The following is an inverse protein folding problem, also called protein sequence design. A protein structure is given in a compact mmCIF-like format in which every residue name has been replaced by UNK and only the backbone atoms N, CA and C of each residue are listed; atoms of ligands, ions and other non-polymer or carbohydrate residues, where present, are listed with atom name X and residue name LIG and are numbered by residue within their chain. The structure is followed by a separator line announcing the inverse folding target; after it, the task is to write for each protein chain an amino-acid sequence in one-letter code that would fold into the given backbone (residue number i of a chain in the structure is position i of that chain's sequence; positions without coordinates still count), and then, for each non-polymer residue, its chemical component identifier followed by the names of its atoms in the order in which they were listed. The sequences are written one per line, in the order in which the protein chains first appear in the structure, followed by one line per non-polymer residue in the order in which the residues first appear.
data_IF_329290533957
#
_entry.id   IF_329290533957
#
_cell.length_a   1.000
_cell.length_b   1.000
_cell.length_c   1.000
_cell.angle_alpha   90.00
_cell.angle_beta   90.00
_cell.angle_gamma   90.00
#
_symmetry.space_group_name_H-M   'P 1'
#
loop_
_entity.id
_entity.type
_entity.pdbx_description
1 polymer ?
#
# COMPACT_ATOMS: atom_id res chain seq x y z
N UNK A 1 -19.28 25.04 -5.71
CA UNK A 1 -19.47 24.38 -4.43
C UNK A 1 -19.59 22.69 -5.00
N UNK A 2 -18.58 21.98 -4.46
CA UNK A 2 -18.25 20.47 -4.98
C UNK A 2 -18.94 19.77 -3.69
N UNK A 3 -20.11 19.68 -3.13
CA UNK A 3 -20.70 18.95 -2.12
C UNK A 3 -20.31 17.05 -2.55
N UNK A 4 -20.20 17.06 -3.95
CA UNK A 4 -21.00 15.82 -4.54
C UNK A 4 -19.59 14.95 -5.17
N UNK A 5 -18.68 15.42 -4.68
CA UNK A 5 -17.21 15.06 -5.58
C UNK A 5 -17.03 13.48 -5.10
N UNK A 6 -16.62 12.58 -5.93
CA UNK A 6 -16.67 11.17 -5.53
C UNK A 6 -15.11 11.03 -6.13
N UNK A 7 -14.50 11.57 -6.79
CA UNK A 7 -13.09 11.54 -6.95
C UNK A 7 -12.41 12.61 -7.31
N UNK A 8 -11.34 12.55 -6.83
CA UNK A 8 -10.21 13.82 -6.91
C UNK A 8 -9.06 13.08 -7.26
N UNK A 9 -8.28 14.11 -7.92
CA UNK A 9 -6.83 14.04 -8.55
C UNK A 9 -6.45 14.98 -8.31
N UNK A 10 -5.30 15.26 -7.68
CA UNK A 10 -4.10 16.35 -7.38
C UNK A 10 -2.96 15.89 -7.86
N UNK A 11 -2.10 16.47 -8.84
CA UNK A 11 -1.52 16.39 -10.21
C UNK A 11 -0.13 17.65 -9.44
N UNK A 12 1.12 17.40 -9.57
CA UNK A 12 1.98 18.39 -9.85
C UNK A 12 2.83 17.75 -11.30
N UNK A 13 2.43 18.65 -11.97
CA UNK A 13 3.52 18.24 -13.79
C UNK A 13 5.44 18.42 -13.71
N UNK A 14 5.40 19.60 -12.33
CA UNK A 14 7.14 19.86 -12.47
C UNK A 14 7.75 18.55 -11.63
N UNK A 15 8.76 18.47 -12.07
CA UNK A 15 9.76 17.15 -11.57
C UNK A 15 10.37 17.71 -10.54
N UNK A 16 11.27 19.19 -10.25
CA UNK A 16 11.90 19.78 -9.59
C UNK A 16 11.41 20.30 -8.48
N UNK A 17 10.26 20.20 -8.40
CA UNK A 17 9.20 20.83 -7.06
C UNK A 17 8.25 20.06 -6.47
N UNK A 18 8.04 19.90 -5.19
CA UNK A 18 6.60 19.08 -5.09
C UNK A 18 6.35 20.30 -4.03
N UNK A 19 5.04 20.86 -4.49
CA UNK A 19 4.38 21.76 -3.76
C UNK A 19 3.71 21.53 -2.32
N UNK A 20 3.67 21.72 -1.38
CA UNK A 20 2.92 21.93 -0.40
C UNK A 20 1.72 22.11 -0.42
N UNK A 21 0.71 21.57 -0.13
CA UNK A 21 -0.57 21.15 -0.12
C UNK A 21 -1.10 20.64 1.31
N UNK A 22 -2.28 21.40 1.70
CA UNK A 22 -2.90 20.92 2.87
C UNK A 22 -4.25 20.12 2.21
N UNK A 23 -3.86 18.81 1.84
CA UNK A 23 -4.42 18.16 1.74
C UNK A 23 -6.12 17.69 2.27
N UNK A 24 -5.69 17.77 3.30
CA UNK A 24 -6.93 17.56 4.30
C UNK A 24 -8.00 18.75 4.08
N UNK A 25 -7.54 19.63 4.49
CA UNK A 25 -8.69 20.94 4.37
C UNK A 25 -9.15 21.42 2.98
N UNK A 26 -8.30 20.45 1.98
CA UNK A 26 -9.07 20.25 0.41
C UNK A 26 -9.87 19.31 0.34
N UNK A 27 -9.91 18.74 0.84
CA UNK A 27 -11.00 17.06 1.23
C UNK A 27 -12.06 17.26 2.54
N UNK A 28 -11.97 18.37 3.16
CA UNK A 28 -12.49 18.58 4.47
C UNK A 28 -14.49 18.24 4.55
N UNK A 29 -14.64 19.03 2.52
CA UNK A 29 -15.93 19.46 2.43
C UNK A 29 -16.43 18.16 1.59
N UNK A 30 -15.46 17.16 1.18
CA UNK A 30 -15.57 16.23 0.27
C UNK A 30 -16.33 15.22 1.18
N UNK A 31 -17.65 14.92 1.34
CA UNK A 31 -18.11 13.40 2.29
C UNK A 31 -18.48 12.58 1.43
N UNK A 32 -18.49 12.62 0.01
CA UNK A 32 -18.96 11.57 -0.76
C UNK A 32 -17.67 10.92 -1.63
N UNK A 33 -16.29 11.64 -1.16
CA UNK A 33 -15.36 11.22 -2.19
C UNK A 33 -14.57 9.58 -1.33
N UNK A 34 -15.00 9.06 -2.99
CA UNK A 34 -14.65 7.42 -2.94
C UNK A 34 -12.89 7.45 -3.44
N UNK A 35 -12.43 8.71 -4.06
CA UNK A 35 -10.74 7.80 -4.73
C UNK A 35 -10.40 8.86 -4.93
N UNK A 36 -9.17 8.98 -4.16
CA UNK A 36 -8.38 10.35 -4.39
C UNK A 36 -6.78 9.88 -4.44
N UNK A 37 -6.15 10.26 -5.32
CA UNK A 37 -5.11 10.61 -6.00
C UNK A 37 -4.12 11.50 -6.13
N UNK A 38 -2.94 11.61 -5.36
CA UNK A 38 -2.28 12.73 -5.02
C UNK A 38 -0.46 12.49 -5.70
N UNK A 39 -0.25 12.99 -6.50
CA UNK A 39 0.87 13.07 -7.28
C UNK A 39 1.91 13.98 -7.26
N UNK A 40 3.28 13.65 -6.85
CA UNK A 40 4.09 14.66 -6.94
C UNK A 40 4.15 15.50 -5.72
N UNK A 41 3.17 15.89 -4.49
CA UNK A 41 2.92 16.55 -3.53
C UNK A 41 3.50 16.14 -2.34
N UNK A 42 3.45 17.28 -1.47
CA UNK A 42 4.16 17.73 -0.35
C UNK A 42 2.89 17.81 0.61
N UNK A 43 2.13 16.83 1.20
CA UNK A 43 1.08 16.93 2.31
C UNK A 43 1.47 17.26 3.62
N UNK A 44 1.31 18.39 4.01
CA UNK A 44 1.63 19.08 5.20
C UNK A 44 -0.02 18.76 6.08
N UNK A 45 0.28 19.49 7.48
CA UNK A 45 -0.74 19.10 8.61
C UNK A 45 -1.78 20.35 8.10
N UNK A 46 -2.76 20.15 8.36
CA UNK A 46 -3.90 20.73 9.11
C UNK A 46 -4.05 20.65 10.34
N UNK A 47 -4.57 22.27 11.16
CA UNK A 47 -4.99 22.18 12.43
C UNK A 47 -6.45 21.79 13.12
N UNK A 48 -6.73 21.32 11.50
CA UNK A 48 -8.19 21.15 12.26
C UNK A 48 -8.51 19.52 12.12
N UNK A 49 -8.75 19.40 13.43
CA UNK A 49 -8.58 17.53 13.81
C UNK A 49 -10.45 16.78 12.86
N UNK A 50 -10.43 17.00 11.99
CA UNK A 50 -11.50 16.27 11.62
C UNK A 50 -10.99 14.98 11.19
N UNK A 51 -11.53 13.79 11.77
CA UNK A 51 -11.23 12.47 11.68
C UNK A 51 -11.60 11.62 10.73
N UNK A 52 -12.85 12.48 10.22
CA UNK A 52 -13.92 11.61 9.32
C UNK A 52 -13.98 12.00 8.03
N UNK A 53 -12.89 12.57 7.22
CA UNK A 53 -12.72 13.60 6.14
C UNK A 53 -12.61 12.08 5.15
N UNK A 54 -11.98 10.94 5.61
CA UNK A 54 -11.87 9.65 4.66
C UNK A 54 -12.61 8.20 5.15
N UNK A 55 -13.49 8.75 5.73
CA UNK A 55 -14.50 7.53 5.89
C UNK A 55 -15.34 6.62 5.00
N UNK A 56 -15.36 7.55 3.96
CA UNK A 56 -15.74 7.36 2.76
C UNK A 56 -14.84 6.47 1.51
N UNK A 57 -13.87 6.74 1.60
CA UNK A 57 -12.58 6.60 0.87
C UNK A 57 -12.50 4.83 0.78
N UNK A 58 -12.42 4.54 -0.48
CA UNK A 58 -12.51 3.37 -1.29
C UNK A 58 -11.30 3.22 -2.08
N UNK A 59 -10.08 3.93 -2.14
CA UNK A 59 -8.93 3.68 -2.92
C UNK A 59 -8.20 5.25 -2.87
N UNK A 60 -7.04 5.44 -2.19
CA UNK A 60 -6.03 5.95 -2.15
C UNK A 60 -4.94 5.74 -2.80
N UNK A 61 -4.31 6.50 -3.81
CA UNK A 61 -2.90 6.59 -4.41
C UNK A 61 -2.31 7.91 -3.88
N UNK A 62 -1.08 8.08 -3.62
CA UNK A 62 -0.06 8.21 -3.03
C UNK A 62 1.31 8.27 -3.76
N UNK A 63 1.26 9.17 -4.52
CA UNK A 63 2.59 8.66 -5.94
C UNK A 63 3.45 9.84 -6.20
N UNK A 64 5.03 9.17 -5.66
CA UNK A 64 5.91 10.38 -5.64
C UNK A 64 5.67 11.41 -4.39
N UNK A 65 4.78 11.33 -3.31
CA UNK A 65 4.46 12.15 -2.59
C UNK A 65 5.49 12.26 -1.51
N UNK A 66 5.19 13.27 -0.61
CA UNK A 66 5.95 13.71 0.46
C UNK A 66 5.06 13.46 1.79
N UNK A 67 4.59 12.30 2.65
CA UNK A 67 4.13 12.50 3.79
C UNK A 67 4.80 13.39 5.08
N UNK A 68 4.41 13.84 5.54
CA UNK A 68 4.77 14.54 6.63
C UNK A 68 4.13 14.59 7.76
N UNK A 69 2.67 14.04 8.19
CA UNK A 69 1.33 13.96 8.81
C UNK A 69 0.69 12.72 8.85
N UNK A 70 -0.11 12.62 10.71
CA UNK A 70 -0.68 11.69 10.05
C UNK A 70 -2.03 11.46 8.97
N UNK A 71 -2.62 10.63 8.55
CA UNK A 71 -3.75 10.31 7.27
C UNK A 71 -4.48 10.18 8.00
N UNK A 72 -5.72 10.75 7.99
CA UNK A 72 -7.25 9.90 8.31
C UNK A 72 -6.84 8.85 7.61
N UNK A 73 -7.79 8.03 8.55
CA UNK A 73 -8.41 6.60 8.77
C UNK A 73 -9.45 6.37 7.68
N UNK A 74 -9.28 5.46 6.65
CA UNK A 74 -9.89 4.91 5.55
C UNK A 74 -10.31 3.55 5.82
N UNK A 75 -11.59 3.65 6.40
CA UNK A 75 -12.21 1.91 7.04
C UNK A 75 -12.75 1.22 6.52
N UNK A 76 -12.80 2.00 4.86
CA UNK A 76 -13.57 1.56 3.52
C UNK A 76 -12.47 1.06 2.54
N UNK A 77 -10.90 1.52 2.91
CA UNK A 77 -10.05 1.10 1.29
C UNK A 77 -9.99 -0.06 0.91
N UNK A 78 -10.26 -0.35 0.26
CA UNK A 78 -9.90 -1.58 -0.90
C UNK A 78 -8.89 -1.75 -1.41
N UNK A 79 -8.60 -0.44 -1.97
CA UNK A 79 -7.22 -0.13 -3.11
C UNK A 79 -6.08 0.73 -2.42
N UNK A 80 -5.00 0.62 -2.38
CA UNK A 80 -3.76 1.42 -1.88
C UNK A 80 -2.60 1.38 -2.52
N UNK A 81 -2.55 2.64 -3.00
CA UNK A 81 -1.14 2.64 -3.49
C UNK A 81 -0.25 3.86 -3.12
N UNK A 82 1.19 3.72 -2.68
CA UNK A 82 1.93 4.14 -2.11
C UNK A 82 3.91 4.43 -3.02
N UNK A 83 3.65 3.98 -4.06
CA UNK A 83 4.44 4.18 -4.80
C UNK A 83 5.35 5.42 -5.17
N UNK A 84 6.79 5.44 -4.66
CA UNK A 84 7.51 5.97 -4.13
C UNK A 84 7.44 7.12 -3.16
N UNK A 85 6.31 6.97 -2.46
CA UNK A 85 5.75 7.80 -1.30
C UNK A 85 7.32 7.97 -0.49
N UNK A 86 7.30 8.77 0.09
CA UNK A 86 8.56 9.62 0.95
C UNK A 86 7.43 9.69 2.54
N UNK A 87 8.31 8.99 3.78
CA UNK A 87 7.61 9.55 4.67
C UNK A 87 8.83 9.98 5.95
N UNK A 88 9.03 11.06 6.39
CA UNK A 88 9.78 11.05 7.64
C UNK A 88 9.82 10.37 9.09
N UNK A 89 8.66 9.88 8.87
CA UNK A 89 8.20 9.40 10.14
C UNK A 89 8.24 7.75 9.90
N UNK A 90 9.10 7.19 11.21
CA UNK A 90 9.60 5.66 11.16
C UNK A 90 8.37 4.79 11.39
N UNK A 91 8.25 4.31 10.43
CA UNK A 91 6.71 3.05 10.20
C UNK A 91 5.83 3.52 9.95
N UNK A 92 5.55 4.53 9.93
CA UNK A 92 3.97 5.40 9.64
C UNK A 92 3.95 4.57 8.55
N UNK A 93 4.35 4.80 7.34
CA UNK A 93 3.33 3.91 5.61
C UNK A 93 3.06 2.83 6.44
N UNK A 94 3.90 1.66 6.92
CA UNK A 94 3.20 -0.19 7.58
C UNK A 94 2.02 0.33 9.10
N UNK A 95 2.21 1.20 9.58
CA UNK A 95 1.35 1.29 10.74
C UNK A 95 0.00 1.98 9.91
N UNK A 96 -0.24 3.06 9.11
CA UNK A 96 -1.02 3.10 8.15
C UNK A 96 -1.53 2.10 7.29
N UNK A 97 -0.82 1.22 6.80
CA UNK A 97 -1.48 0.25 6.18
C UNK A 97 -2.16 -0.74 7.13
N UNK A 98 -1.33 -0.81 8.39
CA UNK A 98 -1.60 -1.99 9.09
C UNK A 98 -3.66 -1.08 9.94
N UNK A 99 -4.26 -0.44 9.97
CA UNK A 99 -4.93 0.06 10.38
C UNK A 99 -5.66 0.52 9.72
N UNK A 100 -5.39 0.49 7.91
CA UNK A 100 -6.71 0.56 7.51
C UNK A 100 -6.53 -1.07 6.12
N UNK A 101 -5.48 -2.26 6.66
CA UNK A 101 -5.91 -3.17 6.32
C UNK A 101 -6.51 -3.96 5.56
N UNK A 102 -7.85 -4.01 6.59
CA UNK A 102 -9.02 -4.90 6.79
C UNK A 102 -9.90 -5.46 5.71
N UNK A 103 -9.89 -4.08 4.74
CA UNK A 103 -10.45 -4.61 3.54
C UNK A 103 -9.69 -3.98 2.24
N UNK A 104 -8.26 -3.97 2.41
CA UNK A 104 -7.11 -4.13 1.29
C UNK A 104 -7.33 -5.39 0.55
N UNK A 105 -7.46 -4.95 -1.00
CA UNK A 105 -7.35 -6.14 -1.77
C UNK A 105 -6.25 -5.85 -2.84
N UNK A 106 -5.99 -4.63 -2.93
CA UNK A 106 -5.11 -4.15 -4.29
C UNK A 106 -3.90 -3.20 -3.46
N UNK A 107 -2.62 -3.46 -2.63
CA UNK A 107 -1.75 -2.70 -2.72
C UNK A 107 -0.49 -2.71 -3.58
N UNK A 108 -0.23 -1.77 -3.70
CA UNK A 108 1.30 -1.31 -4.74
C UNK A 108 1.76 -0.83 -3.28
N UNK A 109 2.93 -1.35 -3.08
CA UNK A 109 4.03 -1.10 -2.05
C UNK A 109 5.52 -0.87 -2.60
N UNK A 110 6.12 0.49 -2.26
CA UNK A 110 7.10 1.33 -2.82
C UNK A 110 7.33 2.32 -1.82
N UNK A 111 7.70 2.19 -0.96
CA UNK A 111 7.52 3.20 0.05
C UNK A 111 9.21 3.42 0.38
N UNK A 112 9.23 4.53 1.21
CA UNK A 112 10.60 5.11 1.34
C UNK A 112 10.40 5.53 2.79
N UNK A 113 10.98 5.12 3.84
CA UNK A 113 12.27 4.13 4.26
C UNK A 113 11.34 3.11 4.10
N UNK A 114 11.70 1.56 3.50
CA UNK A 114 11.19 0.82 2.97
C UNK A 114 10.69 -0.46 4.04
N UNK A 115 9.82 -0.95 3.68
CA UNK A 115 9.21 -1.96 5.12
C UNK A 115 10.18 -3.20 4.78
N UNK A 116 10.84 -3.67 5.93
CA UNK A 116 11.49 -4.40 6.48
C UNK A 116 11.01 -5.77 6.36
N UNK A 117 12.09 -7.03 6.93
CA UNK A 117 11.25 -8.67 6.81
C UNK A 117 9.90 -8.87 7.74
N UNK A 118 10.03 -8.48 9.02
CA UNK A 118 9.01 -8.37 9.63
C UNK A 118 7.84 -7.73 9.69
N UNK A 119 8.07 -6.49 8.93
CA UNK A 119 7.12 -5.15 8.40
C UNK A 119 6.15 -6.35 7.35
N UNK A 120 6.80 -6.88 6.79
CA UNK A 120 6.17 -7.22 5.18
C UNK A 120 5.55 -8.37 5.73
N UNK A 121 5.53 -9.20 6.96
CA UNK A 121 4.62 -10.37 7.25
C UNK A 121 3.89 -9.81 8.06
N UNK A 122 4.02 -8.72 9.19
CA UNK A 122 2.51 -8.21 9.71
C UNK A 122 1.84 -7.42 8.15
N UNK A 123 2.45 -7.10 7.31
CA UNK A 123 1.51 -6.55 6.09
C UNK A 123 0.60 -7.94 5.54
N UNK A 124 1.10 -8.78 5.37
CA UNK A 124 0.23 -9.95 5.24
C UNK A 124 -0.65 -10.36 6.20
N UNK A 125 -0.86 -10.03 7.25
CA UNK A 125 -1.27 -10.37 8.77
C UNK A 125 -2.79 -9.35 8.54
N UNK A 126 -1.74 -7.78 8.53
CA UNK A 126 -3.25 -6.86 8.52
C UNK A 126 -4.16 -6.66 7.61
N UNK A 127 -3.91 -7.26 6.14
CA UNK A 127 -4.54 -7.24 4.73
C UNK A 127 -4.90 -8.08 4.34
N UNK A 128 -5.91 -9.23 5.71
CA UNK A 128 -6.24 -10.63 5.31
C UNK A 128 -7.41 -10.78 3.45
N UNK A 129 -7.96 -9.41 2.62
CA UNK A 129 -7.99 -9.72 1.90
C UNK A 129 -7.25 -9.54 0.85
N UNK A 130 -6.21 -8.99 0.88
CA UNK A 130 -5.57 -8.97 -0.32
C UNK A 130 -5.20 -10.11 -1.10
N UNK A 131 -5.22 -9.36 -2.38
CA UNK A 131 -5.34 -10.70 -3.52
C UNK A 131 -4.16 -10.18 -4.70
N UNK A 132 -3.82 -8.48 -4.81
CA UNK A 132 -2.50 -8.28 -5.37
C UNK A 132 -1.90 -7.35 -4.52
N UNK A 133 -0.78 -7.92 -4.40
CA UNK A 133 0.66 -7.32 -3.98
C UNK A 133 1.79 -6.87 -5.15
N UNK A 134 1.66 -5.18 -5.32
CA UNK A 134 2.79 -5.25 -6.08
C UNK A 134 4.30 -4.77 -4.96
N UNK A 135 5.25 -5.54 -4.98
CA UNK A 135 6.46 -4.39 -4.08
C UNK A 135 7.60 -5.04 -4.41
N UNK A 136 8.57 -4.41 -3.83
CA UNK A 136 10.07 -4.20 -4.36
C UNK A 136 10.74 -5.04 -3.41
N UNK A 137 10.14 -5.72 -2.20
CA UNK A 137 10.79 -6.52 -1.23
C UNK A 137 12.32 -6.12 -0.80
N UNK A 138 12.53 -4.74 -0.85
CA UNK A 138 13.62 -4.11 -0.91
C UNK A 138 14.66 -4.62 0.63
N UNK A 139 15.90 -4.97 0.81
CA UNK A 139 16.46 -5.27 1.62
C UNK A 139 16.11 -7.06 2.58
N UNK A 140 14.70 -7.38 1.88
CA UNK A 140 14.33 -8.59 2.79
C UNK A 140 15.18 -9.69 2.03
N UNK A 141 16.06 -10.25 3.24
CA UNK A 141 16.61 -11.71 3.22
C UNK A 141 15.47 -13.24 2.59
N UNK A 142 15.74 -13.37 1.60
CA UNK A 142 14.60 -14.83 1.73
C UNK A 142 15.26 -15.95 1.74
N UNK A 143 14.76 -16.75 2.33
CA UNK A 143 15.09 -18.15 2.52
C UNK A 143 13.93 -18.79 2.73
N UNK A 144 14.23 -20.25 2.87
CA UNK A 144 12.82 -21.00 2.89
C UNK A 144 11.71 -20.98 3.62
N UNK A 145 12.26 -21.26 5.39
CA UNK A 145 11.00 -20.81 6.24
C UNK A 145 10.37 -19.79 5.89
N UNK A 146 11.32 -18.03 5.95
CA UNK A 146 10.30 -17.07 5.51
C UNK A 146 9.79 -16.85 4.32
N UNK A 147 9.27 -17.85 3.03
CA UNK A 147 8.78 -17.76 2.42
C UNK A 147 7.41 -18.65 2.39
N UNK A 148 7.70 -19.83 3.40
CA UNK A 148 6.56 -20.59 4.01
C UNK A 148 6.05 -19.87 5.02
N UNK A 149 6.55 -19.37 5.94
CA UNK A 149 5.75 -18.55 6.77
C UNK A 149 4.66 -17.48 6.00
N UNK A 150 5.30 -16.85 4.60
CA UNK A 150 4.19 -16.38 3.71
C UNK A 150 2.96 -17.07 3.47
N UNK A 151 3.05 -18.26 2.70
CA UNK A 151 2.34 -18.96 2.63
C UNK A 151 1.41 -19.53 3.38
N UNK A 152 1.98 -19.77 4.89
CA UNK A 152 0.77 -20.16 5.87
C UNK A 152 0.50 -18.94 6.57
N UNK A 153 1.00 -17.86 6.19
CA UNK A 153 0.05 -16.26 7.05
C UNK A 153 -1.53 -16.31 5.28
N UNK A 154 -0.88 -16.62 4.33
CA UNK A 154 -2.03 -16.31 2.86
C UNK A 154 -3.09 -17.47 2.85
N UNK A 155 -2.62 -18.80 4.07
CA UNK A 155 -3.57 -19.75 3.91
C UNK A 155 -4.78 -19.68 5.10
N UNK A 156 -4.09 -18.69 5.96
CA UNK A 156 -4.78 -18.25 7.20
C UNK A 156 -6.26 -16.80 6.90
N UNK A 157 -5.30 -16.28 6.16
CA UNK A 157 -6.15 -15.07 5.29
C UNK A 157 -7.37 -16.15 4.34
N UNK A 158 -6.95 -17.37 4.22
CA UNK A 158 -8.47 -17.63 3.30
C UNK A 158 -7.93 -17.82 1.74
N UNK A 159 -6.38 -17.53 1.03
CA UNK A 159 -6.14 -17.52 -0.08
C UNK A 159 -6.30 -18.88 -0.16
N UNK A 160 -6.69 -19.42 -1.28
CA UNK A 160 -6.74 -20.90 -2.11
C UNK A 160 -6.14 -20.43 -3.32
N UNK A 161 -6.15 -22.14 -3.92
CA UNK A 161 -5.32 -22.22 -5.54
C UNK A 161 -6.42 -21.73 -6.41
N UNK A 162 -7.57 -21.77 -5.97
CA UNK A 162 -8.74 -21.53 -6.80
C UNK A 162 -8.64 -19.26 -6.90
N UNK A 163 -8.44 -18.93 -5.95
CA UNK A 163 -7.95 -17.62 -5.70
C UNK A 163 -6.73 -17.25 -5.09
N UNK A 164 -6.03 -17.23 -5.81
CA UNK A 164 -4.39 -17.41 -5.13
C UNK A 164 -4.03 -15.54 -5.28
N UNK A 165 -2.79 -15.49 -4.44
CA UNK A 165 -2.52 -14.18 -4.38
C UNK A 165 -1.67 -13.73 -5.58
N UNK A 166 -1.64 -12.61 -6.13
CA UNK A 166 -1.19 -12.27 -7.36
C UNK A 166 0.24 -11.21 -6.82
N UNK A 167 1.70 -11.99 -6.76
CA UNK A 167 2.48 -11.36 -5.95
C UNK A 167 3.50 -10.68 -7.22
N UNK A 168 3.66 -9.42 -7.97
CA UNK A 168 3.82 -8.85 -8.36
C UNK A 168 5.87 -8.29 -8.03
N UNK A 169 6.80 -8.62 -8.04
CA UNK A 169 7.84 -8.30 -7.78
C UNK A 169 8.72 -7.70 -8.27
N UNK A 170 8.81 -6.64 -8.27
CA UNK A 170 9.66 -5.50 -9.38
C UNK A 170 11.47 -5.59 -9.24
N UNK A 171 11.89 -6.35 -8.48
CA UNK A 171 13.40 -6.91 -8.15
C UNK A 171 13.83 -7.69 -8.78
N UNK A 172 14.13 -7.99 -9.84
CA UNK A 172 14.24 -9.19 -10.82
C UNK A 172 14.84 -10.18 -9.78
N UNK A 173 16.59 -9.83 -9.28
CA UNK A 173 16.98 -10.84 -8.03
C UNK A 173 15.78 -11.07 -7.17
N UNK A 174 15.29 -10.80 -6.72
CA UNK A 174 14.10 -11.01 -5.63
C UNK A 174 13.14 -12.15 -6.10
N UNK A 175 12.69 -11.70 -7.27
CA UNK A 175 11.49 -12.67 -8.06
C UNK A 175 12.06 -14.00 -8.14
N UNK A 176 13.54 -14.30 -9.04
CA UNK A 176 13.99 -15.28 -8.90
C UNK A 176 14.66 -15.88 -7.67
N UNK A 177 14.70 -15.43 -6.73
CA UNK A 177 14.92 -16.53 -5.16
C UNK A 177 13.70 -16.58 -4.54
N UNK A 178 12.27 -15.60 -4.82
CA UNK A 178 11.03 -16.36 -4.79
C UNK A 178 10.37 -17.65 -5.36
N UNK A 179 10.37 -17.62 -6.43
CA UNK A 179 10.61 -18.44 -7.73
C UNK A 179 11.40 -20.00 -7.46
N UNK A 180 12.63 -19.48 -7.31
CA UNK A 180 13.22 -20.79 -6.62
C UNK A 180 12.74 -21.14 -5.22
N UNK A 181 12.23 -20.82 -4.42
CA UNK A 181 11.64 -21.25 -2.92
C UNK A 181 10.53 -21.78 -2.98
N UNK A 182 9.65 -21.31 -4.02
CA UNK A 182 8.03 -21.61 -3.90
C UNK A 182 8.39 -23.18 -4.77
N UNK A 183 9.25 -23.37 -5.11
CA UNK A 183 9.29 -25.02 -5.91
C UNK A 183 9.34 -25.91 -4.73
N UNK A 184 9.97 -25.22 -3.76
CA UNK A 184 10.31 -26.33 -2.61
C UNK A 184 8.91 -26.40 -1.58
N UNK A 185 8.42 -25.87 -1.70
CA UNK A 185 7.61 -25.71 -0.64
C UNK A 185 5.78 -25.74 -1.29
N UNK A 186 5.35 -26.79 -0.41
CA UNK A 186 3.58 -27.25 -0.22
C UNK A 186 2.90 -26.17 -0.25
N UNK A 187 1.76 -26.23 -1.00
CA UNK A 187 1.03 -25.00 -1.20
C UNK A 187 1.38 -23.51 -1.76
N UNK A 188 2.56 -23.57 -3.04
CA UNK A 188 2.90 -22.79 -3.80
C UNK A 188 2.44 -22.36 -4.34
N UNK A 189 1.22 -22.95 -5.36
CA UNK A 189 0.34 -22.62 -6.21
C UNK A 189 -0.64 -21.37 -5.10
N UNK A 190 -0.73 -21.32 -3.78
CA UNK A 190 -1.15 -19.89 -3.14
C UNK A 190 -0.37 -18.33 -3.82
N UNK A 191 0.26 -18.43 -4.83
CA UNK A 191 1.34 -17.19 -4.82
C UNK A 191 1.40 -17.67 -6.14
N UNK A 192 0.76 -16.60 -7.40
CA UNK A 192 0.74 -16.34 -8.48
C UNK A 192 1.98 -15.19 -8.77
N UNK A 193 3.21 -16.00 -8.92
CA UNK A 193 4.34 -15.09 -8.85
C UNK A 193 4.31 -14.45 -10.16
N UNK A 194 4.63 -12.89 -10.41
CA UNK A 194 4.72 -12.36 -11.50
C UNK A 194 6.29 -11.32 -11.34
N UNK A 195 6.80 -11.15 -12.48
CA UNK A 195 8.50 -10.51 -12.44
C UNK A 195 7.98 -8.64 -12.76
N UNK A 196 7.70 -7.97 -11.78
CA UNK A 196 7.39 -6.68 -12.05
C UNK A 196 8.35 -5.77 -13.04
N UNK A 197 7.99 -4.54 -13.83
CA UNK A 197 8.56 -3.77 -14.42
C UNK A 197 9.16 -2.74 -13.32
N UNK A 198 10.32 -2.68 -13.23
CA UNK A 198 10.68 -1.71 -12.40
C UNK A 198 10.96 -0.12 -12.50
#
# INVERSE_FOLDING_TARGET
KLITLEKLAIEHINYLDKPAINLLQICASQRNLRELSVIKIKIVPYEEHNSTVWAGLESLTLNQCIVSVDLPDCPKLKYLDIHYARCHLEDYMLKFILKNGKNIHTLYERCDPSIDADGFLQLLRGCPKLRFLYTPMEYIKLYLAYVNDMIEILRENGVTSEDPMELVVCRRIKWKWIRRLLLQIPNSDLIDLYEGTG
#
